data_IF_044579954416
#
_entry.id   IF_044579954416
#
_cell.length_a   1.000
_cell.length_b   1.000
_cell.length_c   1.000
_cell.angle_alpha   90.00
_cell.angle_beta   90.00
_cell.angle_gamma   90.00
#
_symmetry.space_group_name_H-M   'P 1'
#
loop_
_entity.id
_entity.type
_entity.pdbx_description
1 polymer ?
#
# COMPACT_ATOMS: atom_id res chain seq x y z
N UNK A 1 22.05 1.62 8.68
CA UNK A 1 22.54 0.70 6.97
C UNK A 1 22.39 2.46 5.79
N UNK A 2 23.17 2.28 5.96
CA UNK A 2 23.82 3.31 4.75
C UNK A 2 23.80 2.65 3.45
N UNK A 3 22.91 3.24 2.62
CA UNK A 3 22.98 2.21 1.35
C UNK A 3 22.94 3.81 -0.28
N UNK A 4 24.69 3.28 -0.43
CA UNK A 4 24.86 4.11 -1.71
C UNK A 4 23.70 4.49 -2.36
N UNK A 5 22.63 3.33 -2.77
CA UNK A 5 21.56 3.39 -3.62
C UNK A 5 20.34 3.73 -2.72
N UNK A 6 19.08 4.53 -2.73
CA UNK A 6 18.55 4.99 -1.96
C UNK A 6 16.90 4.06 -3.27
N UNK A 7 17.07 4.28 -4.62
CA UNK A 7 16.10 3.24 -5.29
C UNK A 7 17.09 2.94 -6.58
N UNK A 8 16.41 2.28 -7.23
CA UNK A 8 16.71 2.29 -8.97
C UNK A 8 15.29 2.35 -10.02
N UNK A 9 16.01 2.46 -11.24
CA UNK A 9 14.74 2.69 -11.88
C UNK A 9 14.99 1.93 -13.21
N UNK A 10 14.16 2.02 -13.97
CA UNK A 10 13.65 1.51 -15.64
C UNK A 10 12.72 2.38 -16.20
N UNK A 11 13.42 3.20 -17.14
CA UNK A 11 12.31 3.83 -17.55
C UNK A 11 11.46 3.12 -18.98
N UNK A 12 10.54 3.57 -19.06
CA UNK A 12 9.49 3.21 -20.33
C UNK A 12 9.36 1.72 -20.15
N UNK A 13 9.58 0.71 -19.00
CA UNK A 13 9.74 -0.80 -18.92
C UNK A 13 9.19 -1.52 -19.51
N UNK A 14 7.73 -1.26 -19.17
CA UNK A 14 6.52 -1.98 -19.75
C UNK A 14 6.07 -0.75 -21.42
N UNK A 15 5.54 -1.10 -22.00
CA UNK A 15 5.07 -0.79 -23.52
C UNK A 15 3.19 -0.26 -23.12
N UNK A 16 2.84 0.77 -24.26
CA UNK A 16 1.43 1.12 -24.08
C UNK A 16 0.45 -0.32 -23.74
N UNK A 17 0.63 -1.33 -24.29
CA UNK A 17 -0.28 -2.41 -24.51
C UNK A 17 -0.69 -3.23 -23.11
N UNK A 18 0.81 -3.03 -22.28
CA UNK A 18 0.72 -3.88 -20.99
C UNK A 18 0.34 -2.56 -19.94
N UNK A 19 0.76 -1.77 -20.02
CA UNK A 19 0.16 -0.55 -19.27
C UNK A 19 -1.62 -0.47 -19.29
N UNK A 20 -1.91 -0.59 -20.57
CA UNK A 20 -3.39 -0.20 -20.84
C UNK A 20 -4.21 -1.44 -20.04
N UNK A 21 -3.22 -3.14 -20.19
CA UNK A 21 -4.14 -4.27 -20.17
C UNK A 21 -3.78 -4.32 -18.39
N UNK A 22 -2.63 -3.82 -17.72
CA UNK A 22 -3.13 -3.24 -16.15
C UNK A 22 -3.95 -2.40 -15.79
N UNK A 23 -4.49 -1.04 -16.15
CA UNK A 23 -5.25 -0.24 -16.14
C UNK A 23 -6.72 -0.81 -16.35
N UNK A 24 -6.75 -1.29 -17.73
CA UNK A 24 -7.95 -2.78 -17.31
C UNK A 24 -8.50 -3.48 -16.64
N UNK A 25 -7.73 -4.28 -15.81
CA UNK A 25 -7.92 -5.13 -15.12
C UNK A 25 -8.30 -4.42 -13.60
N UNK A 26 -7.43 -3.31 -13.28
CA UNK A 26 -7.56 -2.47 -12.54
C UNK A 26 -8.91 -2.02 -11.89
N UNK A 27 -9.63 -1.42 -13.04
CA UNK A 27 -10.78 -0.78 -13.59
C UNK A 27 -12.03 -1.53 -13.18
N UNK A 28 -11.48 -2.97 -13.92
CA UNK A 28 -12.58 -3.94 -13.38
C UNK A 28 -12.69 -4.38 -12.47
N UNK A 29 -11.68 -4.61 -11.64
CA UNK A 29 -11.74 -5.13 -10.20
C UNK A 29 -12.30 -4.05 -9.55
N UNK A 30 -11.87 -2.85 -9.75
CA UNK A 30 -12.57 -2.19 -8.51
C UNK A 30 -13.88 -1.98 -8.78
N UNK A 31 -14.65 -1.80 -10.20
CA UNK A 31 -15.89 -2.03 -10.60
C UNK A 31 -16.90 -3.11 -9.84
N UNK A 32 -15.91 -4.28 -9.93
CA UNK A 32 -16.72 -5.85 -9.23
C UNK A 32 -16.98 -5.42 -7.56
N UNK A 33 -15.93 -4.70 -7.40
CA UNK A 33 -15.75 -4.20 -5.46
C UNK A 33 -16.59 -3.21 -5.16
N UNK A 34 -16.92 -2.06 -6.25
CA UNK A 34 -17.67 -1.53 -5.84
C UNK A 34 -19.14 -1.88 -6.05
N UNK A 35 -19.59 -2.87 -6.78
CA UNK A 35 -20.62 -3.40 -7.24
C UNK A 35 -21.37 -4.37 -6.07
N UNK A 36 -20.08 -5.17 -5.08
CA UNK A 36 -20.39 -6.27 -4.56
C UNK A 36 -20.81 -4.92 -3.02
N UNK A 37 -19.69 -4.60 -2.58
CA UNK A 37 -19.41 -3.86 -1.37
C UNK A 37 -19.91 -2.36 -0.67
N UNK A 38 -20.21 -1.34 -2.27
CA UNK A 38 -20.66 -0.09 -2.47
C UNK A 38 -19.74 0.84 -2.79
N UNK A 39 -20.14 1.92 -3.29
CA UNK A 39 -19.29 3.09 -3.95
C UNK A 39 -17.81 3.45 -3.10
N UNK A 40 -18.10 2.77 -1.64
CA UNK A 40 -16.69 3.68 -1.18
C UNK A 40 -16.10 2.59 -0.75
N UNK A 41 -15.76 1.01 -1.13
CA UNK A 41 -15.61 0.01 -1.23
C UNK A 41 -13.67 0.22 -1.28
N UNK A 42 -13.59 0.70 -2.51
CA UNK A 42 -12.36 1.34 -3.36
C UNK A 42 -12.14 2.47 -2.51
N UNK A 43 -12.41 3.12 -1.85
CA UNK A 43 -11.80 4.36 -0.83
C UNK A 43 -10.89 3.92 -0.43
N UNK A 44 -9.25 4.50 0.21
CA UNK A 44 -8.40 4.46 0.51
C UNK A 44 -7.82 5.77 1.00
N UNK A 45 -8.42 6.16 2.53
CA UNK A 45 -8.10 7.43 3.11
C UNK A 45 -7.71 6.94 3.96
N UNK A 46 -6.50 7.52 4.60
CA UNK A 46 -5.71 7.12 6.05
C UNK A 46 -5.69 8.61 7.03
N UNK A 47 -5.69 8.89 7.63
CA UNK A 47 -5.98 10.36 8.92
C UNK A 47 -4.34 10.41 9.19
N UNK A 48 -4.03 11.45 9.74
CA UNK A 48 -2.61 12.02 10.55
C UNK A 48 -3.02 11.80 11.52
N UNK A 49 -2.66 11.10 12.61
CA UNK A 49 -2.96 11.08 14.02
C UNK A 49 -1.78 11.69 14.68
N UNK A 50 -0.70 12.35 13.82
CA UNK A 50 0.23 13.02 14.80
C UNK A 50 -0.04 14.35 15.66
N UNK A 51 -1.25 14.93 14.37
CA UNK A 51 -1.95 16.47 15.30
C UNK A 51 -2.21 16.10 16.50
N UNK A 52 -2.50 14.64 17.36
CA UNK A 52 -3.26 15.21 18.52
C UNK A 52 -2.43 14.33 19.87
N UNK A 53 -1.06 14.40 19.38
CA UNK A 53 -0.04 14.35 20.60
C UNK A 53 -0.33 13.03 21.12
N UNK A 54 -0.83 11.99 19.74
CA UNK A 54 -0.46 10.56 20.12
C UNK A 54 0.43 9.95 19.78
N UNK A 55 1.31 9.06 20.46
CA UNK A 55 2.58 8.27 19.95
C UNK A 55 2.19 7.29 18.90
N UNK A 56 3.26 7.11 17.84
CA UNK A 56 3.05 6.90 16.53
C UNK A 56 2.52 5.26 16.89
N UNK A 57 1.61 4.95 16.24
CA UNK A 57 1.14 3.60 16.47
C UNK A 57 1.35 3.99 14.56
N UNK A 58 2.04 2.88 13.93
CA UNK A 58 2.46 2.20 12.51
C UNK A 58 1.01 2.24 11.90
N UNK A 59 0.85 3.78 11.35
CA UNK A 59 -0.47 3.85 10.54
C UNK A 59 -0.76 3.02 9.23
N UNK A 60 -0.93 1.65 9.33
CA UNK A 60 -1.74 0.86 8.67
C UNK A 60 -3.03 0.71 8.95
N UNK A 61 -3.93 1.63 8.41
CA UNK A 61 -5.48 1.44 8.39
C UNK A 61 -6.02 1.83 10.10
N UNK A 62 -6.04 2.78 10.60
CA UNK A 62 -6.58 2.97 11.74
C UNK A 62 -8.34 3.75 11.54
N UNK A 63 -8.85 3.27 11.16
CA UNK A 63 -10.36 4.26 11.49
C UNK A 63 -10.52 4.13 13.16
N UNK A 64 -9.87 4.48 13.70
CA UNK A 64 -10.21 4.96 15.25
C UNK A 64 -9.53 6.53 15.16
N UNK A 65 -10.45 7.28 14.50
CA UNK A 65 -10.41 8.73 15.30
C UNK A 65 -11.73 9.13 15.34
N UNK A 66 -11.60 9.49 16.27
CA UNK A 66 -13.12 10.65 16.90
C UNK A 66 -13.17 12.09 16.58
N UNK A 67 -12.76 12.21 15.47
CA UNK A 67 -13.50 12.96 14.75
C UNK A 67 -13.37 12.83 13.18
N UNK A 68 -14.42 12.63 12.43
CA UNK A 68 -14.63 12.35 11.14
C UNK A 68 -14.00 13.74 10.08
N UNK A 69 -13.52 13.65 8.98
CA UNK A 69 -12.78 14.46 8.12
C UNK A 69 -13.71 15.28 8.03
N UNK A 70 -15.50 15.66 7.88
CA UNK A 70 -15.98 16.75 8.27
C UNK A 70 -15.49 17.28 9.78
N UNK A 71 -15.46 17.21 10.56
CA UNK A 71 -15.24 17.55 12.28
C UNK A 71 -13.75 18.33 11.75
N UNK A 72 -12.91 18.11 11.14
CA UNK A 72 -11.40 18.83 10.42
C UNK A 72 -11.64 19.46 9.90
N UNK A 73 -12.35 19.60 8.57
CA UNK A 73 -12.81 20.55 7.72
C UNK A 73 -13.32 21.99 8.51
N UNK A 74 -14.25 21.05 9.39
CA UNK A 74 -14.86 22.37 10.40
C UNK A 74 -13.95 23.30 11.35
N UNK A 75 -12.35 22.43 11.43
CA UNK A 75 -11.59 23.31 12.57
C UNK A 75 -10.46 23.99 11.26
N UNK A 76 -11.20 23.89 10.21
CA UNK A 76 -10.02 24.92 9.04
C UNK A 76 -8.76 24.29 8.45
N UNK A 77 -8.79 23.19 8.62
CA UNK A 77 -7.28 22.31 8.70
C UNK A 77 -7.43 21.83 7.03
N UNK A 78 -6.16 22.19 6.33
CA UNK A 78 -6.39 21.55 4.75
C UNK A 78 -6.50 20.09 4.31
N UNK A 79 -6.98 19.89 3.47
CA UNK A 79 -6.93 18.04 3.38
C UNK A 79 -5.61 17.32 3.65
N UNK A 80 -4.79 18.14 3.08
CA UNK A 80 -3.34 17.44 3.15
C UNK A 80 -2.88 17.26 5.25
N UNK A 81 -3.44 18.21 5.70
CA UNK A 81 -3.57 18.47 6.85
C UNK A 81 -4.34 16.84 7.69
N UNK A 82 -5.22 16.93 7.27
CA UNK A 82 -6.51 15.72 7.54
C UNK A 82 -6.45 14.71 7.21
N UNK A 83 -5.52 14.20 5.83
CA UNK A 83 -5.37 12.36 5.15
C UNK A 83 -3.82 12.57 5.07
N UNK A 84 -3.08 11.23 5.89
CA UNK A 84 -2.25 10.87 5.35
C UNK A 84 -2.22 10.56 3.86
N UNK A 85 -3.09 10.02 3.11
CA UNK A 85 -3.94 9.50 2.13
C UNK A 85 -4.90 9.37 1.72
N UNK A 86 -5.52 9.55 0.14
CA UNK A 86 -6.76 10.24 -0.11
C UNK A 86 -6.93 9.50 -1.68
N UNK A 87 -7.51 8.21 -2.04
CA UNK A 87 -6.93 7.52 -3.25
C UNK A 87 -7.94 6.82 -3.48
N UNK A 88 -8.13 5.96 -4.54
CA UNK A 88 -8.73 4.63 -4.82
C UNK A 88 -7.92 3.70 -5.27
N UNK A 89 -8.45 2.50 -4.74
CA UNK A 89 -7.36 1.11 -4.30
C UNK A 89 -8.38 -0.03 -5.14
N UNK A 90 -7.60 -0.82 -6.32
CA UNK A 90 -8.31 -2.11 -6.34
C UNK A 90 -6.88 -3.12 -5.95
N UNK A 91 -7.20 -4.53 -6.02
CA UNK A 91 -6.34 -5.18 -5.50
C UNK A 91 -6.23 -6.21 -6.71
N UNK A 92 -5.31 -6.87 -6.99
CA UNK A 92 -4.92 -7.55 -8.24
C UNK A 92 -3.66 -8.74 -7.59
N UNK A 93 -4.26 -9.70 -8.21
CA UNK A 93 -3.47 -11.04 -7.80
C UNK A 93 -3.33 -11.88 -8.90
N UNK A 94 -2.87 -11.30 -10.05
CA UNK A 94 -3.57 -12.01 -11.15
C UNK A 94 -1.40 -12.60 -11.79
N UNK A 95 -1.59 -13.87 -11.85
CA UNK A 95 0.55 -13.80 -11.78
C UNK A 95 0.98 -13.05 -12.97
N UNK A 96 0.24 -13.03 -14.07
CA UNK A 96 0.84 -12.40 -15.26
C UNK A 96 1.36 -11.28 -15.08
N UNK A 97 1.24 -10.34 -13.76
CA UNK A 97 1.53 -8.90 -13.35
C UNK A 97 2.69 -9.04 -13.26
N UNK A 98 2.80 -10.47 -12.24
CA UNK A 98 4.20 -10.72 -11.32
C UNK A 98 5.23 -11.27 -12.17
N UNK A 99 4.71 -11.72 -13.01
CA UNK A 99 6.24 -12.33 -14.35
C UNK A 99 6.26 -11.20 -14.86
N UNK A 100 5.62 -10.34 -15.61
CA UNK A 100 6.31 -8.97 -15.99
C UNK A 100 6.79 -8.26 -15.20
N UNK A 101 6.68 -8.28 -13.98
CA UNK A 101 7.23 -7.10 -13.03
C UNK A 101 8.37 -7.47 -12.63
N UNK A 102 8.40 -8.98 -11.83
CA UNK A 102 9.60 -9.57 -10.82
C UNK A 102 10.97 -9.34 -11.31
N UNK A 103 10.85 -9.83 -12.78
CA UNK A 103 12.47 -9.76 -13.74
C UNK A 103 12.93 -8.14 -12.87
N UNK A 104 12.44 -7.09 -13.47
CA UNK A 104 13.02 -5.61 -12.98
C UNK A 104 13.46 -5.43 -11.47
N UNK A 105 12.55 -6.18 -10.84
CA UNK A 105 13.01 -6.17 -8.58
C UNK A 105 14.12 -7.02 -8.59
N UNK A 106 14.17 -7.84 -9.37
CA UNK A 106 15.63 -9.05 -8.98
C UNK A 106 16.74 -7.72 -9.74
N UNK A 107 16.48 -7.74 -10.71
CA UNK A 107 17.75 -6.57 -11.77
C UNK A 107 18.13 -5.35 -10.73
N UNK A 108 16.72 -4.95 -10.09
CA UNK A 108 17.20 -3.56 -9.16
C UNK A 108 18.03 -4.11 -7.88
N UNK A 109 17.80 -4.94 -7.26
CA UNK A 109 18.02 -5.42 -5.86
C UNK A 109 19.17 -6.27 -5.61
N UNK A 110 19.92 -6.62 -7.11
CA UNK A 110 21.43 -6.84 -7.18
C UNK A 110 22.03 -5.96 -7.73
N UNK A 111 21.58 -4.86 -9.11
CA UNK A 111 22.76 -3.88 -9.75
C UNK A 111 22.27 -2.70 -8.18
N UNK A 112 21.22 -2.24 -7.82
CA UNK A 112 21.81 -1.54 -6.23
C UNK A 112 21.81 -1.64 -5.40
N UNK A 113 23.03 -2.54 -5.12
CA UNK A 113 23.94 -3.50 -4.37
C UNK A 113 22.61 -3.94 -2.59
N UNK A 114 21.40 -4.07 -2.90
CA UNK A 114 20.76 -4.39 -1.75
C UNK A 114 20.83 -5.56 -1.41
N UNK A 115 20.84 -6.41 -2.24
CA UNK A 115 21.11 -8.10 -2.38
C UNK A 115 19.90 -8.49 -1.20
N UNK A 116 19.26 -7.77 -1.03
CA UNK A 116 17.66 -8.12 0.03
C UNK A 116 17.39 -9.86 -0.47
N UNK A 117 17.18 -10.75 0.83
CA UNK A 117 16.46 -11.96 0.65
C UNK A 117 15.09 -11.44 0.86
N UNK A 118 13.81 -12.14 -0.30
CA UNK A 118 12.47 -11.91 -0.30
C UNK A 118 12.14 -12.87 -1.35
N UNK A 119 10.93 -13.69 -0.94
CA UNK A 119 10.29 -14.94 -1.46
C UNK A 119 8.94 -14.95 -1.62
N UNK A 120 8.50 -13.83 -1.40
CA UNK A 120 6.74 -13.42 -1.83
C UNK A 120 6.35 -12.17 -1.74
N UNK A 121 5.80 -11.99 -2.69
CA UNK A 121 4.87 -10.51 -2.93
C UNK A 121 3.78 -9.99 -2.65
N UNK A 122 3.43 -9.18 -1.78
CA UNK A 122 1.60 -9.01 -1.53
C UNK A 122 0.79 -8.87 -2.49
N UNK A 123 -0.36 -8.98 -2.38
CA UNK A 123 -1.17 -8.38 -3.81
C UNK A 123 -1.27 -7.13 -4.39
N UNK A 124 -1.20 -7.04 -5.55
CA UNK A 124 -0.82 -5.52 -6.27
C UNK A 124 -1.60 -4.43 -6.23
N UNK A 125 -1.17 -3.93 -5.56
CA UNK A 125 -2.26 -2.27 -4.99
C UNK A 125 -2.24 -1.54 -6.42
N UNK A 126 -3.61 -1.73 -7.13
CA UNK A 126 -3.50 -1.07 -8.38
C UNK A 126 -4.05 0.93 -7.76
N UNK A 127 -4.01 1.89 -8.36
CA UNK A 127 -4.05 3.42 -7.37
C UNK A 127 -4.60 3.90 -8.28
N UNK A 128 -5.36 4.70 -8.47
CA UNK A 128 -6.44 5.94 -9.13
C UNK A 128 -6.21 6.96 -7.94
N UNK A 129 -5.49 8.35 -8.67
CA UNK A 129 -5.51 9.36 -8.54
C UNK A 129 -6.38 10.53 -8.89
N UNK A 130 -6.87 11.02 -8.50
CA UNK A 130 -8.05 11.91 -9.26
C UNK A 130 -7.21 13.29 -8.54
N UNK A 131 -7.92 14.47 -9.18
CA UNK A 131 -7.86 15.87 -8.87
C UNK A 131 -7.71 15.83 -7.64
N UNK A 132 -6.90 16.50 -6.40
CA UNK A 132 -6.84 16.53 -5.18
C UNK A 132 -6.42 15.82 -4.48
N UNK A 133 -6.16 14.00 -4.88
CA UNK A 133 -5.73 13.21 -4.46
C UNK A 133 -4.07 12.95 -4.36
N UNK A 134 -3.65 12.47 -3.14
CA UNK A 134 -2.78 12.60 -2.81
C UNK A 134 -1.89 10.89 -1.72
N UNK A 135 -0.90 10.90 -1.39
CA UNK A 135 -0.40 10.01 -0.23
C UNK A 135 0.93 10.82 0.19
N UNK A 136 0.78 11.25 1.72
CA UNK A 136 1.45 12.11 2.54
C UNK A 136 2.55 11.19 2.65
N UNK A 137 3.96 11.92 3.39
CA UNK A 137 4.75 11.45 3.81
C UNK A 137 4.90 9.78 4.66
N UNK A 138 5.48 8.82 4.36
CA UNK A 138 5.61 7.43 4.89
C UNK A 138 6.51 6.15 4.55
N UNK A 139 6.36 5.24 4.65
CA UNK A 139 7.10 3.81 4.79
C UNK A 139 6.58 2.98 4.39
N UNK A 140 6.77 2.10 3.51
CA UNK A 140 5.80 0.76 3.37
C UNK A 140 6.04 -0.16 4.27
N UNK A 141 7.51 -0.32 4.65
CA UNK A 141 8.27 -1.55 5.41
C UNK A 141 8.42 -0.83 6.80
N UNK A 142 7.92 -1.52 7.88
CA UNK A 142 8.43 -1.31 9.36
C UNK A 142 9.55 -1.90 9.82
N UNK A 143 10.14 -1.27 10.70
CA UNK A 143 11.12 -2.39 11.92
C UNK A 143 10.71 -3.65 12.18
N UNK A 144 8.91 -4.09 12.25
CA UNK A 144 8.43 -4.69 12.95
C UNK A 144 8.17 -6.18 11.98
N UNK A 145 8.38 -7.56 12.31
CA UNK A 145 7.70 -8.27 11.16
C UNK A 145 6.15 -8.49 11.24
N UNK A 146 5.43 -9.52 10.47
CA UNK A 146 4.25 -9.71 10.57
C UNK A 146 3.83 -10.71 11.50
N UNK A 147 2.86 -10.43 12.40
CA UNK A 147 2.94 -11.52 13.33
C UNK A 147 1.60 -12.47 12.97
N UNK A 148 1.29 -13.86 12.93
CA UNK A 148 0.62 -14.42 12.82
C UNK A 148 -0.40 -14.53 13.68
N UNK A 149 -1.84 -13.93 13.00
CA UNK A 149 -3.09 -14.17 14.03
C UNK A 149 -3.58 -14.85 14.62
N UNK A 150 -4.09 -14.44 15.61
CA UNK A 150 -4.90 -15.54 16.77
C UNK A 150 -5.56 -14.86 16.63
N UNK A 151 -7.26 -15.81 16.11
CA UNK A 151 -8.71 -14.86 16.41
C UNK A 151 -8.76 -14.91 17.74
N UNK A 152 -8.56 -15.77 18.72
CA UNK A 152 -8.68 -15.75 20.29
C UNK A 152 -8.50 -14.32 21.08
N UNK A 153 -7.47 -13.77 20.85
CA UNK A 153 -6.54 -12.94 20.91
C UNK A 153 -7.65 -11.42 20.76
N UNK A 154 -8.24 -10.84 21.64
CA UNK A 154 -8.90 -9.84 21.19
C UNK A 154 -8.14 -8.41 20.85
N UNK A 155 -7.16 -8.37 21.27
CA UNK A 155 -5.85 -7.00 20.64
C UNK A 155 -5.90 -7.68 19.14
N UNK A 156 -5.93 -8.51 18.81
CA UNK A 156 -5.43 -8.85 17.18
C UNK A 156 -6.53 -8.80 16.19
N UNK A 157 -7.35 -8.78 16.91
CA UNK A 157 -8.96 -8.16 16.19
C UNK A 157 -8.98 -7.15 15.92
N UNK A 158 -9.70 -7.02 14.54
CA UNK A 158 -10.18 -5.13 14.17
C UNK A 158 -11.31 -5.05 14.45
N UNK A 159 -11.77 -3.70 14.96
CA UNK A 159 -12.35 -3.10 15.07
C UNK A 159 -13.63 -2.21 13.98
N UNK A 160 -15.03 -2.11 14.43
CA UNK A 160 -15.31 -1.15 13.12
C UNK A 160 -15.73 0.16 13.83
N UNK A 161 -16.13 0.96 13.26
CA UNK A 161 -16.26 2.69 13.88
C UNK A 161 -17.04 2.40 14.82
N UNK A 162 -17.91 1.64 14.94
CA UNK A 162 -19.12 1.45 15.99
C UNK A 162 -18.35 1.00 17.58
N UNK A 163 -17.25 0.18 17.18
CA UNK A 163 -16.21 -0.17 17.89
C UNK A 163 -16.59 -2.21 18.59
N UNK A 164 -17.89 -2.31 17.73
CA UNK A 164 -18.02 -4.13 17.22
C UNK A 164 -16.57 -4.77 16.48
N UNK A 165 -16.22 -5.88 16.52
CA UNK A 165 -15.53 -6.66 15.89
C UNK A 165 -16.03 -6.80 14.76
N UNK A 166 -14.96 -6.49 13.69
CA UNK A 166 -14.75 -6.63 12.04
C UNK A 166 -15.26 -7.86 11.55
N UNK A 167 -15.78 -8.66 11.00
CA UNK A 167 -16.22 -9.89 10.65
C UNK A 167 -16.44 -10.16 9.42
N UNK A 168 -15.03 -10.96 8.66
CA UNK A 168 -15.21 -11.01 7.19
C UNK A 168 -16.64 -11.88 6.61
N UNK A 169 -17.27 -11.03 5.44
CA UNK A 169 -18.48 -11.00 5.08
C UNK A 169 -18.29 -11.77 3.72
N UNK A 170 -19.19 -12.92 3.41
CA UNK A 170 -19.00 -13.31 1.93
C UNK A 170 -19.88 -12.72 1.07
N UNK A 171 -19.67 -12.58 -0.33
CA UNK A 171 -20.37 -11.67 -1.57
C UNK A 171 -21.88 -11.73 -1.46
N UNK A 172 -22.65 -12.40 -0.23
CA UNK A 172 -24.31 -12.22 -0.06
C UNK A 172 -23.91 -11.48 1.33
N UNK A 173 -23.26 -11.21 1.83
CA UNK A 173 -23.39 -10.19 3.15
C UNK A 173 -23.18 -11.29 4.15
N UNK A 174 -23.01 -12.45 4.45
CA UNK A 174 -23.21 -13.28 5.82
C UNK A 174 -22.11 -13.60 6.30
N UNK A 175 -21.86 -13.57 7.53
CA UNK A 175 -20.78 -13.62 8.08
C UNK A 175 -20.04 -15.14 7.82
N UNK A 176 -18.97 -15.12 7.33
CA UNK A 176 -17.69 -16.51 7.38
C UNK A 176 -17.32 -16.83 9.01
N UNK A 177 -17.33 -18.15 8.36
CA UNK A 177 -16.58 -18.53 9.74
C UNK A 177 -14.82 -19.11 9.55
N UNK A 178 -13.91 -19.98 10.36
CA UNK A 178 -12.41 -20.15 9.92
C UNK A 178 -13.38 -21.69 9.72
N UNK A 179 -12.84 -22.16 8.51
CA UNK A 179 -13.21 -23.44 8.25
C UNK A 179 -11.63 -24.67 8.95
N UNK A 180 -12.08 -25.61 8.23
CA UNK A 180 -11.49 -26.91 9.48
C UNK A 180 -9.79 -27.12 9.15
N UNK A 181 -9.58 -25.76 8.12
CA UNK A 181 -7.99 -25.68 7.16
C UNK A 181 -6.83 -24.84 8.27
N UNK A 182 -7.79 -23.86 9.16
CA UNK A 182 -6.90 -22.63 9.36
C UNK A 182 -6.44 -23.49 10.44
N UNK A 183 -5.40 -23.64 10.20
CA UNK A 183 -4.23 -23.69 11.39
C UNK A 183 -4.55 -24.84 12.00
N UNK A 184 -5.01 -25.79 11.20
CA UNK A 184 -4.87 -27.31 12.04
C UNK A 184 -6.23 -27.70 12.33
N UNK A 185 -7.15 -26.67 12.19
CA UNK A 185 -8.37 -26.65 12.54
C UNK A 185 -9.11 -26.27 14.17
N UNK A 186 -7.98 -26.04 14.50
CA UNK A 186 -8.26 -25.48 15.70
C UNK A 186 -8.82 -24.06 16.03
N UNK A 187 -9.49 -23.48 15.56
CA UNK A 187 -9.93 -22.09 15.15
C UNK A 187 -11.94 -22.19 14.89
N UNK A 188 -11.95 -23.79 14.30
CA UNK A 188 -12.59 -23.79 13.15
C UNK A 188 -13.98 -23.93 14.33
N UNK A 189 -15.29 -22.76 13.54
CA UNK A 189 -16.42 -22.94 13.82
C UNK A 189 -16.49 -21.21 14.12
N UNK A 190 -15.50 -20.71 14.73
CA UNK A 190 -15.56 -19.24 15.04
C UNK A 190 -15.54 -18.37 13.94
N UNK A 191 -16.28 -16.82 13.96
CA UNK A 191 -16.40 -15.76 13.09
C UNK A 191 -14.55 -15.61 12.61
N UNK A 192 -14.88 -15.19 11.50
CA UNK A 192 -13.39 -14.99 10.80
C UNK A 192 -13.36 -13.83 10.79
N UNK A 193 -12.64 -13.51 11.94
CA UNK A 193 -12.77 -11.90 12.24
C UNK A 193 -11.27 -11.29 11.70
N UNK A 194 -11.29 -9.91 11.24
CA UNK A 194 -11.03 -9.33 10.00
C UNK A 194 -9.18 -8.90 11.42
N UNK A 195 -7.87 -9.32 10.99
CA UNK A 195 -6.54 -8.92 11.54
C UNK A 195 -6.44 -7.24 11.86
N UNK A 196 -6.02 -7.32 12.66
CA UNK A 196 -5.46 -5.87 13.50
C UNK A 196 -4.38 -5.42 12.24
N UNK A 197 -3.74 -4.58 12.38
CA UNK A 197 -2.45 -4.01 11.56
C UNK A 197 -1.83 -4.66 12.41
N UNK A 198 -0.53 -5.63 11.08
CA UNK A 198 0.52 -6.26 11.91
C UNK A 198 0.38 -7.45 11.92
N UNK A 199 -1.11 -7.83 12.09
CA UNK A 199 -1.29 -9.47 12.26
C UNK A 199 -1.79 -9.87 10.67
N UNK A 200 -1.72 -10.98 10.07
CA UNK A 200 -1.78 -11.37 9.13
C UNK A 200 -2.87 -13.16 9.18
N UNK A 201 -2.92 -13.84 8.30
CA UNK A 201 -3.56 -15.12 8.33
C UNK A 201 -2.59 -15.92 7.45
N UNK A 202 -2.39 -15.17 5.81
CA UNK A 202 -1.23 -15.88 5.19
C UNK A 202 -0.19 -16.20 5.49
N UNK A 203 0.26 -17.91 5.84
CA UNK A 203 1.47 -17.86 6.04
C UNK A 203 2.97 -17.74 5.40
N UNK A 204 2.26 -17.55 4.28
CA UNK A 204 3.18 -16.63 3.53
C UNK A 204 4.19 -15.27 3.99
N UNK A 205 3.27 -14.62 4.93
CA UNK A 205 3.59 -13.63 5.40
C UNK A 205 4.27 -13.59 7.07
N UNK A 206 4.09 -14.34 7.39
CA UNK A 206 4.42 -14.78 8.63
C UNK A 206 5.91 -14.37 9.27
N UNK A 207 6.65 -13.62 10.07
CA UNK A 207 7.90 -12.98 10.97
C UNK A 207 8.00 -12.54 9.37
N UNK A 208 7.95 -12.17 8.23
CA UNK A 208 8.37 -11.27 7.33
C UNK A 208 8.15 -10.12 7.52
N UNK A 209 8.88 -9.11 6.68
CA UNK A 209 8.99 -7.89 6.40
C UNK A 209 8.34 -7.06 5.35
N UNK A 210 8.68 -6.45 4.60
CA UNK A 210 8.45 -5.88 3.42
C UNK A 210 9.73 -5.59 3.65
N UNK A 211 10.68 -5.92 2.00
CA UNK A 211 11.50 -5.24 1.98
C UNK A 211 12.28 -4.18 0.45
N UNK A 212 11.46 -4.84 -0.51
CA UNK A 212 11.64 -3.83 -1.18
C UNK A 212 9.85 -3.32 -1.89
N UNK A 213 9.48 -2.46 -1.94
CA UNK A 213 8.78 -1.25 -2.68
C UNK A 213 8.95 -1.25 -4.16
N UNK A 214 8.00 -1.05 -4.99
CA UNK A 214 8.04 -0.96 -6.69
C UNK A 214 6.76 -0.48 -6.37
N UNK A 215 7.19 0.67 -7.98
CA UNK A 215 5.82 1.51 -7.65
C UNK A 215 6.06 1.27 -9.70
N UNK A 216 4.82 1.65 -10.44
CA UNK A 216 4.79 1.60 -11.94
C UNK A 216 3.77 2.85 -12.35
N UNK A 217 4.20 3.64 -12.71
CA UNK A 217 3.62 4.68 -13.69
C UNK A 217 2.70 3.97 -14.80
N UNK A 218 1.07 3.79 -14.90
CA UNK A 218 0.91 3.37 -15.94
C UNK A 218 0.38 4.45 -16.87
N UNK A 219 0.26 5.74 -16.11
CA UNK A 219 -0.40 6.98 -17.07
C UNK A 219 0.59 8.06 -17.96
N UNK A 220 0.57 8.02 -19.46
CA UNK A 220 1.48 8.87 -20.35
C UNK A 220 0.77 10.17 -19.37
N UNK A 221 2.66 10.69 -18.96
CA UNK A 221 2.24 12.10 -18.04
C UNK A 221 2.15 13.45 -18.80
N UNK A 222 1.59 13.25 -20.17
CA UNK A 222 0.43 14.56 -20.72
C UNK A 222 -0.62 14.41 -20.27
N UNK A 223 -0.89 13.21 -19.79
CA UNK A 223 -2.44 13.12 -19.39
C UNK A 223 -2.66 13.92 -18.02
N UNK A 224 -1.65 14.19 -17.20
CA UNK A 224 -2.06 14.23 -15.67
C UNK A 224 -0.75 15.55 -15.24
N UNK A 225 -1.24 16.19 -14.26
CA UNK A 225 0.03 16.95 -13.58
C UNK A 225 -0.45 17.00 -12.14
N UNK A 226 0.98 17.34 -11.44
CA UNK A 226 1.34 16.56 -10.21
C UNK A 226 1.97 15.20 -9.89
N UNK A 227 1.09 14.44 -8.78
CA UNK A 227 1.44 13.25 -8.96
C UNK A 227 2.34 12.84 -8.63
N UNK A 228 3.79 13.75 -8.29
CA UNK A 228 5.54 13.62 -8.25
C UNK A 228 5.17 12.39 -7.37
N UNK A 229 6.37 11.73 -7.15
CA UNK A 229 6.90 10.69 -6.25
C UNK A 229 8.01 11.57 -5.67
N UNK A 230 8.19 11.28 -4.15
CA UNK A 230 9.29 12.56 -3.97
C UNK A 230 10.04 11.21 -2.49
N UNK A 231 11.68 11.39 -2.37
CA UNK A 231 11.61 11.12 -1.43
C UNK A 231 12.25 11.46 -0.26
N UNK A 232 12.31 11.09 0.84
CA UNK A 232 13.38 11.94 1.61
C UNK A 232 14.27 10.62 1.99
N UNK A 233 16.03 11.14 1.60
CA UNK A 233 16.49 10.29 1.99
C UNK A 233 17.42 10.37 3.59
N UNK A 234 16.72 11.05 4.27
CA UNK A 234 16.93 11.77 5.84
C UNK A 234 18.02 12.48 5.97
N UNK A 235 18.50 12.98 7.10
CA UNK A 235 18.85 14.18 7.30
C UNK A 235 20.56 14.03 6.73
N UNK A 236 21.62 12.57 6.91
CA UNK A 236 22.58 12.73 6.70
C UNK A 236 23.00 12.75 5.05
N UNK A 237 21.75 12.69 4.46
CA UNK A 237 21.57 13.06 2.44
C UNK A 237 22.18 14.97 2.61
N UNK A 238 22.05 15.89 3.67
CA UNK A 238 22.07 17.20 3.97
C UNK A 238 21.21 17.68 2.64
N UNK A 239 21.38 18.57 1.31
CA UNK A 239 21.18 19.37 0.31
C UNK A 239 20.24 17.81 -0.41
N UNK A 240 21.01 17.06 -0.35
CA UNK A 240 20.17 16.12 -1.15
C UNK A 240 18.89 14.82 -0.84
N UNK A 241 18.45 15.28 0.40
CA UNK A 241 17.71 15.09 1.29
C UNK A 241 16.27 15.07 0.84
N UNK A 242 16.15 15.72 0.12
CA UNK A 242 14.77 15.21 -0.40
C UNK A 242 14.64 15.34 -2.20
N UNK A 243 14.50 14.11 -2.66
CA UNK A 243 14.29 14.21 -4.00
C UNK A 243 12.89 13.96 -4.82
N UNK A 244 12.69 14.71 -6.20
CA UNK A 244 11.64 14.41 -6.67
C UNK A 244 12.18 13.47 -8.22
N UNK A 245 11.36 12.22 -7.78
CA UNK A 245 11.79 11.06 -8.74
C UNK A 245 11.28 11.23 -9.92
N UNK A 246 11.88 12.20 -10.95
CA UNK A 246 11.62 12.21 -12.90
C UNK A 246 11.79 11.17 -13.42
N UNK A 247 12.39 10.13 -13.09
CA UNK A 247 12.69 8.48 -13.77
C UNK A 247 11.03 7.68 -13.95
N UNK A 248 10.23 8.43 -12.92
CA UNK A 248 9.18 7.42 -12.79
C UNK A 248 8.02 7.89 -13.76
N UNK A 249 8.09 9.55 -14.61
CA UNK A 249 7.31 10.21 -15.22
C UNK A 249 6.97 9.73 -16.54
N UNK A 250 7.79 9.02 -17.22
CA UNK A 250 7.62 8.04 -18.50
C UNK A 250 6.91 7.09 -18.17
N UNK A 251 5.53 6.93 -19.13
CA UNK A 251 4.70 6.38 -18.80
C UNK A 251 5.50 4.41 -18.83
N UNK A 252 5.00 3.58 -17.82
CA UNK A 252 5.70 2.09 -18.09
C UNK A 252 7.25 1.87 -17.71
N UNK A 253 7.47 3.56 -16.70
CA UNK A 253 8.50 3.37 -15.91
C UNK A 253 8.32 2.86 -14.69
N UNK A 254 9.11 1.80 -14.47
CA UNK A 254 8.89 1.32 -13.17
C UNK A 254 10.31 2.02 -12.10
N UNK A 255 9.99 1.93 -10.56
CA UNK A 255 11.00 2.16 -9.38
C UNK A 255 11.09 1.54 -8.29
N UNK A 256 11.93 0.83 -8.49
CA UNK A 256 12.21 -0.48 -6.62
C UNK A 256 13.13 0.41 -5.72
N UNK A 257 12.63 0.39 -4.83
CA UNK A 257 13.41 1.07 -3.52
C UNK A 257 13.11 0.38 -2.32
N UNK A 258 14.23 0.11 -0.95
CA UNK A 258 14.28 -0.61 -0.04
C UNK A 258 12.86 0.30 0.96
N UNK A 259 11.71 -0.43 1.13
CA UNK A 259 10.65 -0.38 1.81
C UNK A 259 10.70 0.73 2.98
N UNK A 260 11.29 0.39 3.66
CA UNK A 260 11.97 1.63 4.46
C UNK A 260 12.16 3.23 4.70
N UNK A 261 12.59 3.32 2.78
CA UNK A 261 12.92 4.74 2.62
C UNK A 261 11.46 5.49 2.41
N UNK A 262 11.30 6.55 3.11
CA UNK A 262 10.74 7.29 3.63
C UNK A 262 10.19 8.32 1.95
N UNK A 263 9.09 8.21 1.37
CA UNK A 263 8.86 8.80 0.45
C UNK A 263 6.89 9.10 0.55
N UNK A 264 6.54 10.41 -0.88
CA UNK A 264 5.29 10.86 -0.90
C UNK A 264 4.64 10.56 -2.34
N UNK A 265 3.28 10.70 -2.47
CA UNK A 265 2.91 11.01 -3.89
C UNK A 265 2.21 12.55 -4.03
N UNK A 266 2.60 13.77 -4.32
CA UNK A 266 2.10 14.97 -4.31
C UNK A 266 0.82 14.63 -4.78
N UNK A 267 -0.11 15.63 -4.19
CA UNK A 267 -1.45 15.76 -5.20
C UNK A 267 -1.04 15.77 -6.66
N UNK A 268 -2.19 15.08 -7.33
CA UNK A 268 -2.82 15.30 -8.97
C UNK A 268 -3.27 16.89 -9.10
N UNK A 269 -2.98 17.24 -9.87
CA UNK A 269 -3.97 18.60 -10.00
C UNK A 269 -4.20 18.45 -11.14
N UNK A 270 -4.28 18.05 -12.38
CA UNK A 270 -5.10 17.60 -13.32
C UNK A 270 -5.31 16.43 -13.76
N UNK A 271 -6.16 16.18 -14.56
CA UNK A 271 -6.33 14.52 -15.17
C UNK A 271 -6.51 13.21 -13.66
N UNK A 272 -5.72 12.29 -14.43
CA UNK A 272 -6.02 11.21 -13.73
C UNK A 272 -4.55 10.45 -13.65
N UNK A 273 -4.18 9.98 -12.63
CA UNK A 273 -2.94 9.39 -12.85
C UNK A 273 -3.17 7.66 -11.91
N UNK A 274 -2.83 6.89 -12.89
CA UNK A 274 -2.82 5.37 -12.64
C UNK A 274 -1.54 4.84 -11.71
N UNK A 275 -1.24 4.00 -10.75
CA UNK A 275 -0.15 3.16 -10.70
C UNK A 275 -0.42 1.59 -10.27
N UNK A 276 0.52 1.09 -10.01
CA UNK A 276 0.93 -0.16 -9.45
C UNK A 276 1.92 -0.29 -8.46
N UNK A 277 1.21 -0.75 -7.50
CA UNK A 277 2.57 -1.07 -6.50
C UNK A 277 2.87 -2.44 -5.81
N UNK A 278 3.66 -2.89 -5.71
CA UNK A 278 4.39 -4.28 -5.25
C UNK A 278 4.75 -4.47 -4.21
N UNK A 279 4.90 -4.90 -2.82
CA UNK A 279 5.41 -5.29 -1.84
C UNK A 279 5.95 -6.59 -2.05
N UNK A 280 7.49 -6.51 -1.44
CA UNK A 280 7.98 -7.80 -1.69
C UNK A 280 8.29 -7.88 -0.03
N UNK A 281 8.49 -8.89 0.32
CA UNK A 281 8.41 -9.52 1.62
C UNK A 281 9.73 -10.80 1.90
N UNK A 282 10.70 -10.40 2.78
CA UNK A 282 11.71 -11.33 3.20
C UNK A 282 11.46 -11.94 4.86
N UNK A 283 12.13 -12.42 5.00
CA UNK A 283 12.67 -12.44 6.38
C UNK A 283 13.31 -11.08 6.63
N UNK A 284 13.28 -11.21 8.88
CA UNK A 284 13.44 -9.62 9.27
C UNK A 284 15.21 -9.85 8.97
N UNK A 285 16.15 -8.38 8.42
CA UNK A 285 17.54 -8.05 8.82
C UNK A 285 17.97 -9.24 9.73
N UNK A 286 18.83 -9.23 9.91
CA UNK A 286 19.87 -9.82 10.69
C UNK A 286 20.84 -8.75 11.35
#
# INVERSE_FOLDING_TARGET
>A
MITDNHYYYFKSALNDQQCNAIIERGLSDMTVTEQQRGKSATDATTFDFRQKGGETSNAGNTAANHLTAEGRRKKGLKEEEIYVRDTKVGWLADRWIYDLIHPFIHEANKRAGWNYEWDFSETCQFTVYNPGQFYSWHTDGGSRPYIPFDPTDEKQRRKNTDGSWMIAKDDNGKEVKFDKTYRGGKFAGLPRYVPAPGFVDNPNQFMKTRKLSVTVNLTNPKHYKGGNLKFDFGPHAGTKRYHTCTEIRPRGSIIVFPSFVHHLVTPVTEGTRYSLVIWNLGRMFR
#
